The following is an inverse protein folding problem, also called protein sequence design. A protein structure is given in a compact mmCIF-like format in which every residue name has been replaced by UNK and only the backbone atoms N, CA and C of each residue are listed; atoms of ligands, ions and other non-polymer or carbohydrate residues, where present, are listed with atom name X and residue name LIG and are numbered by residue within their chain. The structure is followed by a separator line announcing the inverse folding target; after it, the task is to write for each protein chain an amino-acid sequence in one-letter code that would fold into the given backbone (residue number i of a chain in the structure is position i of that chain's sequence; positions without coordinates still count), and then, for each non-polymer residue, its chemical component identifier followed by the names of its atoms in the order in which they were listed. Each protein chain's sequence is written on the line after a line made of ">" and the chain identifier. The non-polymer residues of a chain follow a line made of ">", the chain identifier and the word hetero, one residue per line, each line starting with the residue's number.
data_IF_438375740616
#
_entry.id   IF_438375740616
#
_cell.length_a   1.000
_cell.length_b   1.000
_cell.length_c   1.000
_cell.angle_alpha   90.00
_cell.angle_beta   90.00
_cell.angle_gamma   90.00
#
_symmetry.space_group_name_H-M   'P 1'
#
loop_
_entity.id
_entity.type
_entity.pdbx_description
1 polymer ?
#
# COMPACT_ATOMS: atom_id res chain seq x y z
N UNK A 1 11.01 10.76 17.65
CA UNK A 1 11.98 10.36 16.45
C UNK A 1 10.67 10.05 15.27
N UNK A 2 10.71 11.45 14.48
CA UNK A 2 9.69 11.22 13.40
C UNK A 2 10.04 10.22 12.36
N UNK A 3 8.89 9.37 12.12
CA UNK A 3 8.84 7.78 10.69
C UNK A 3 7.84 8.23 10.28
N UNK A 4 8.18 8.17 8.58
CA UNK A 4 7.24 8.20 7.30
C UNK A 4 7.19 6.67 6.89
N UNK A 5 5.79 6.24 6.89
CA UNK A 5 6.28 4.76 6.07
C UNK A 5 5.57 5.49 4.66
N UNK A 6 6.46 4.22 3.63
CA UNK A 6 6.10 4.76 1.97
C UNK A 6 5.48 3.07 1.81
N UNK A 7 4.15 3.49 0.76
CA UNK A 7 3.76 2.11 0.76
C UNK A 7 3.87 2.07 -0.91
N UNK A 8 4.98 1.12 -1.92
CA UNK A 8 4.95 1.79 -2.94
C UNK A 8 4.30 0.46 -4.12
N UNK A 9 3.25 1.16 -4.86
CA UNK A 9 2.17 1.29 -5.51
C UNK A 9 2.20 0.74 -6.53
N UNK A 10 2.92 0.62 -7.34
CA UNK A 10 3.26 0.83 -9.25
C UNK A 10 2.33 -0.21 -9.82
N UNK A 11 1.47 0.45 -10.95
CA UNK A 11 1.25 -0.68 -11.55
C UNK A 11 1.34 -1.79 -12.26
N UNK A 12 2.60 -1.87 -12.84
CA UNK A 12 3.77 -2.58 -13.50
C UNK A 12 3.88 -3.99 -12.88
N UNK A 13 3.22 -4.69 -12.72
CA UNK A 13 2.78 -6.19 -11.93
C UNK A 13 4.07 -7.03 -12.43
N UNK A 14 4.83 -7.62 -12.80
CA UNK A 14 5.26 -8.92 -13.57
C UNK A 14 4.45 -10.18 -13.67
N UNK A 15 4.08 -10.85 -12.16
CA UNK A 15 3.76 -12.02 -11.83
C UNK A 15 2.05 -11.82 -11.87
N UNK A 16 1.72 -11.02 -11.41
CA UNK A 16 0.28 -10.84 -11.24
C UNK A 16 -0.18 -9.27 -11.56
N UNK A 17 -0.83 -9.29 -12.58
CA UNK A 17 -1.24 -7.44 -13.58
C UNK A 17 -2.24 -6.86 -12.75
N UNK A 18 -1.71 -5.68 -12.47
CA UNK A 18 -2.43 -4.85 -11.31
C UNK A 18 -1.96 -5.31 -9.40
N UNK A 19 -1.49 -6.36 -9.35
CA UNK A 19 -1.62 -6.56 -8.03
C UNK A 19 -1.76 -6.06 -6.67
N UNK A 20 -1.77 -4.83 -7.13
CA UNK A 20 -2.01 -3.96 -5.76
C UNK A 20 -3.60 -3.40 -5.50
N UNK A 21 -4.72 -4.21 -6.82
CA UNK A 21 -5.67 -3.48 -6.82
C UNK A 21 -6.95 -4.74 -6.44
N UNK A 22 -6.04 -5.67 -6.97
CA UNK A 22 -6.54 -6.94 -7.00
C UNK A 22 -7.57 -7.67 -5.73
N UNK A 23 -8.51 -8.30 -5.53
CA UNK A 23 -9.61 -8.17 -4.91
C UNK A 23 -8.23 -9.46 -3.70
N UNK A 24 -7.85 -9.41 -2.68
CA UNK A 24 -7.51 -10.70 -1.87
C UNK A 24 -8.15 -10.72 -0.41
N UNK A 25 -9.06 -11.75 -0.28
CA UNK A 25 -10.05 -11.60 0.89
C UNK A 25 -10.94 -10.47 0.84
N UNK A 26 -11.89 -10.52 -0.10
CA UNK A 26 -12.57 -9.16 -0.17
C UNK A 26 -12.25 -7.82 -0.06
N UNK A 27 -11.10 -7.53 -0.13
CA UNK A 27 -10.41 -6.16 -0.52
C UNK A 27 -9.15 -5.93 -1.20
N UNK A 28 -9.14 -4.88 -1.69
CA UNK A 28 -7.88 -5.17 -2.25
C UNK A 28 -6.46 -5.36 -1.83
N UNK A 29 -5.62 -5.44 -2.40
CA UNK A 29 -4.23 -6.41 -1.83
C UNK A 29 -3.66 -4.79 -1.09
N UNK A 30 -3.67 -3.49 -1.43
CA UNK A 30 -2.89 -2.64 -1.05
C UNK A 30 -3.77 -2.43 0.53
N UNK A 31 -4.83 -2.11 0.45
CA UNK A 31 -5.87 -1.96 1.53
C UNK A 31 -5.39 -2.42 2.75
N UNK A 32 -4.78 -3.70 2.71
CA UNK A 32 -4.45 -4.39 4.07
C UNK A 32 -2.89 -3.53 4.66
N UNK A 33 -2.16 -3.51 3.48
CA UNK A 33 -0.75 -2.83 4.07
C UNK A 33 -1.37 -1.55 4.90
N UNK A 34 -2.23 -0.64 3.69
CA UNK A 34 -2.75 1.17 4.30
C UNK A 34 -3.47 0.56 5.54
N UNK A 35 -4.45 0.12 5.82
CA UNK A 35 -4.67 -0.50 7.32
C UNK A 35 -3.84 -0.96 7.93
N UNK A 36 -3.32 -1.52 8.11
CA UNK A 36 -2.18 -2.10 8.78
C UNK A 36 -1.10 -0.70 9.66
N UNK A 37 -0.90 -0.22 8.38
CA UNK A 37 0.00 1.14 8.72
C UNK A 37 -0.71 2.40 9.59
N UNK A 38 -1.93 2.69 8.90
CA UNK A 38 -2.59 3.31 9.57
C UNK A 38 -2.97 3.56 10.69
N UNK A 39 -2.91 2.18 11.37
CA UNK A 39 -3.07 1.58 12.75
C UNK A 39 -1.43 1.61 13.77
N UNK A 40 -1.05 2.03 13.09
CA UNK A 40 0.86 1.81 13.60
C UNK A 40 0.86 2.75 14.42
N UNK A 41 1.04 2.85 15.41
CA UNK A 41 1.46 3.94 16.59
C UNK A 41 3.05 4.00 16.44
N UNK A 42 3.45 3.61 15.35
CA UNK A 42 5.20 3.98 15.10
C UNK A 42 5.25 4.73 13.68
N UNK A 43 4.54 4.95 13.10
CA UNK A 43 4.34 5.98 11.86
C UNK A 43 3.37 7.15 11.97
N UNK A 44 4.44 8.41 11.65
CA UNK A 44 3.96 9.72 12.22
C UNK A 44 3.25 10.02 10.71
N UNK A 45 3.08 9.21 9.78
CA UNK A 45 2.40 9.50 8.36
C UNK A 45 3.14 8.40 7.52
N UNK A 46 1.54 8.21 6.49
CA UNK A 46 1.94 7.30 5.89
C UNK A 46 1.51 7.86 3.86
N UNK A 47 2.43 7.30 3.35
CA UNK A 47 2.09 7.40 2.06
C UNK A 47 2.39 6.72 1.10
N UNK A 48 1.42 6.61 0.11
CA UNK A 48 1.45 5.56 -1.21
C UNK A 48 1.92 6.57 -2.04
N UNK A 49 2.60 6.04 -2.76
CA UNK A 49 4.09 6.18 -4.19
C UNK A 49 3.33 5.10 -4.87
N UNK A 50 2.63 5.78 -6.48
CA UNK A 50 2.49 5.28 -7.87
C UNK A 50 2.74 5.88 -8.69
N UNK A 51 2.71 5.07 -9.60
CA UNK A 51 3.15 5.43 -10.84
C UNK A 51 1.56 5.65 -12.34
N UNK A 52 0.92 4.87 -11.46
CA UNK A 52 -0.76 5.53 -12.17
C UNK A 52 -1.51 6.27 -11.63
N UNK A 53 -1.77 6.70 -12.97
CA UNK A 53 -2.92 7.96 -12.50
C UNK A 53 -4.00 8.12 -11.68
#
# INVERSE_FOLDING_TARGET
>A
MKALGIILARKGSRRIRRKNIQPLGGKPLIVWTFECAKKSKKLDRVVVSTDDE
#
